data_IF_609001428250
#
_entry.id   IF_609001428250
#
_cell.length_a   1.000
_cell.length_b   1.000
_cell.length_c   1.000
_cell.angle_alpha   90.00
_cell.angle_beta   90.00
_cell.angle_gamma   90.00
#
_symmetry.space_group_name_H-M   'P 1'
#
loop_
_entity.id
_entity.type
_entity.pdbx_description
1 polymer ?
#
# COMPACT_ATOMS: atom_id res chain seq x y z
N UNK A 1 -4.63 8.95 -5.39
CA UNK A 1 -5.13 10.73 -4.88
C UNK A 1 -3.69 11.12 -4.29
N UNK A 2 -3.79 12.65 -4.85
CA UNK A 2 -2.87 13.80 -4.12
C UNK A 2 -3.39 14.89 -4.52
N UNK A 3 -2.88 16.02 -3.93
CA UNK A 3 -2.91 17.32 -3.17
C UNK A 3 -4.33 17.79 -4.85
N UNK A 4 -3.53 17.85 -5.67
CA UNK A 4 -3.69 18.30 -6.89
C UNK A 4 -4.85 18.44 -7.48
N UNK A 5 -5.35 16.69 -7.50
CA UNK A 5 -6.57 16.04 -7.63
C UNK A 5 -7.48 15.48 -6.72
N UNK A 6 -7.63 16.03 -5.56
CA UNK A 6 -8.37 15.51 -4.50
C UNK A 6 -9.67 16.38 -4.88
N UNK A 7 -10.18 17.17 -5.33
CA UNK A 7 -11.59 17.44 -6.07
C UNK A 7 -11.72 16.87 -6.79
N UNK A 8 -11.62 15.76 -7.67
CA UNK A 8 -11.66 14.93 -8.59
C UNK A 8 -12.47 13.58 -8.24
N UNK A 9 -11.92 13.45 -7.07
CA UNK A 9 -13.18 12.11 -5.95
C UNK A 9 -14.41 12.48 -6.23
N UNK A 10 -14.69 13.50 -5.57
CA UNK A 10 -15.97 13.24 -5.93
C UNK A 10 -16.51 13.18 -6.96
N UNK A 11 -16.21 13.08 -7.81
CA UNK A 11 -16.91 13.05 -9.47
C UNK A 11 -16.91 11.07 -9.82
N UNK A 12 -16.30 10.69 -9.31
CA UNK A 12 -15.96 9.00 -9.24
C UNK A 12 -17.35 8.50 -8.92
N UNK A 13 -18.13 8.77 -8.52
CA UNK A 13 -19.51 7.93 -8.21
C UNK A 13 -20.31 7.89 -9.28
N UNK A 14 -20.68 9.29 -10.33
CA UNK A 14 -20.47 9.70 -11.57
C UNK A 14 -20.00 8.63 -12.71
N UNK A 15 -18.57 8.85 -12.65
CA UNK A 15 -17.97 8.10 -14.02
C UNK A 15 -18.22 6.13 -13.05
N UNK A 16 -17.97 6.05 -12.14
CA UNK A 16 -18.76 4.67 -12.21
C UNK A 16 -20.02 3.92 -12.61
N UNK A 17 -20.71 5.05 -12.03
CA UNK A 17 -22.06 4.48 -13.17
C UNK A 17 -22.24 4.47 -14.32
N UNK A 18 -21.54 5.99 -15.20
CA UNK A 18 -21.35 5.67 -16.43
C UNK A 18 -20.97 4.48 -16.76
N UNK A 19 -19.53 3.93 -16.10
CA UNK A 19 -18.96 2.65 -16.91
C UNK A 19 -19.34 0.80 -16.61
N UNK A 20 -20.01 1.10 -15.73
CA UNK A 20 -20.89 -0.16 -15.02
C UNK A 20 -19.64 -0.47 -14.14
N UNK A 21 -18.70 0.34 -13.49
CA UNK A 21 -17.89 -0.11 -12.60
C UNK A 21 -18.50 -0.76 -11.20
N UNK A 22 -18.12 -2.06 -10.53
CA UNK A 22 -18.45 -2.42 -9.62
C UNK A 22 -17.92 -1.84 -8.19
N UNK A 23 -16.26 -1.88 -8.28
CA UNK A 23 -15.69 -1.07 -7.54
C UNK A 23 -15.00 -0.19 -8.31
N UNK A 24 -14.19 0.45 -7.41
CA UNK A 24 -13.31 2.21 -7.37
C UNK A 24 -12.62 1.82 -6.45
N UNK A 25 -10.73 1.39 -6.50
CA UNK A 25 -9.49 1.93 -6.14
C UNK A 25 -8.95 2.62 -5.87
N UNK A 26 -9.01 3.67 -4.74
CA UNK A 26 -7.82 4.84 -4.67
C UNK A 26 -6.90 4.63 -4.42
N UNK A 27 -5.71 4.99 -4.73
CA UNK A 27 -4.42 5.19 -4.08
C UNK A 27 -3.65 5.94 -3.94
N UNK A 28 -2.71 6.72 -3.04
CA UNK A 28 -1.78 7.69 -2.85
C UNK A 28 -0.84 7.39 -4.10
N UNK A 29 -0.52 8.64 -4.36
CA UNK A 29 0.79 8.70 -5.60
C UNK A 29 1.92 8.04 -4.36
N UNK A 30 2.98 7.84 -5.52
CA UNK A 30 4.13 7.17 -5.06
C UNK A 30 4.67 7.91 -4.48
N UNK A 31 5.63 8.49 -3.89
CA UNK A 31 6.44 9.65 -3.68
C UNK A 31 7.99 8.83 -4.07
N UNK A 32 8.08 9.15 -5.92
CA UNK A 32 9.47 9.08 -6.04
C UNK A 32 10.08 9.98 -6.32
N UNK A 33 9.83 11.21 -6.06
CA UNK A 33 10.61 12.63 -5.78
C UNK A 33 10.10 13.53 -4.49
N UNK A 34 11.19 14.42 -4.19
CA UNK A 34 10.61 15.39 -3.18
C UNK A 34 8.99 16.24 -3.31
N UNK A 35 8.85 16.48 -4.96
CA UNK A 35 7.78 16.88 -5.46
C UNK A 35 6.55 16.25 -4.96
N UNK A 36 6.47 14.97 -5.12
CA UNK A 36 5.64 13.94 -5.17
C UNK A 36 5.20 13.71 -3.71
N UNK A 37 6.13 14.13 -2.75
CA UNK A 37 6.05 13.71 -0.90
C UNK A 37 5.43 14.83 -0.85
N UNK A 38 5.25 15.75 -1.72
CA UNK A 38 4.48 17.43 -0.63
C UNK A 38 3.11 17.31 -1.51
N UNK A 39 3.35 16.15 -2.68
CA UNK A 39 1.35 16.06 -3.36
C UNK A 39 0.71 14.61 -1.83
N UNK A 40 1.46 14.20 -1.07
CA UNK A 40 0.92 13.15 -0.33
C UNK A 40 -0.25 13.73 0.53
N UNK A 41 -1.36 13.06 0.85
CA UNK A 41 -2.45 13.17 1.65
C UNK A 41 -2.55 12.18 3.33
N UNK A 42 -1.17 11.80 3.13
CA UNK A 42 -1.10 11.07 4.16
C UNK A 42 0.21 11.27 4.64
N UNK A 43 0.19 11.96 6.06
CA UNK A 43 1.62 12.52 6.31
C UNK A 43 1.82 12.04 7.90
N UNK A 44 0.65 12.18 8.49
CA UNK A 44 0.40 11.89 10.32
C UNK A 44 -0.49 11.02 10.44
N UNK A 45 -1.20 10.17 9.71
CA UNK A 45 -2.30 9.44 10.25
C UNK A 45 -1.65 8.22 11.13
N UNK A 46 -2.27 8.53 12.16
CA UNK A 46 -2.74 7.21 12.86
C UNK A 46 -3.61 6.19 12.15
N UNK A 47 -3.93 5.07 11.57
CA UNK A 47 -4.87 4.39 10.90
C UNK A 47 -5.93 5.09 10.73
N UNK A 48 -6.69 5.18 9.33
CA UNK A 48 -7.94 4.82 9.14
C UNK A 48 -8.20 4.00 8.10
N UNK A 49 -8.44 2.62 7.92
CA UNK A 49 -8.78 1.80 6.95
C UNK A 49 -10.62 2.42 6.71
N UNK A 50 -10.89 2.75 5.37
CA UNK A 50 -12.23 2.75 5.42
C UNK A 50 -12.54 2.21 4.75
N UNK A 51 -13.69 1.38 4.57
CA UNK A 51 -14.64 0.38 3.92
C UNK A 51 -15.62 0.54 3.81
N UNK A 52 -16.30 0.51 2.40
CA UNK A 52 -18.23 0.57 2.11
C UNK A 52 -18.08 -0.89 1.24
N UNK A 53 -18.88 -1.39 2.18
CA UNK A 53 -20.03 -2.82 1.60
C UNK A 53 -20.76 -2.79 1.75
N UNK A 54 -22.08 -2.76 0.25
CA UNK A 54 -23.68 -3.20 0.26
C UNK A 54 -23.60 -3.64 -0.85
N UNK A 55 -24.21 -5.10 -1.11
CA UNK A 55 -24.33 -5.89 -1.79
C UNK A 55 -25.23 -5.05 -3.19
N UNK A 56 -24.90 -4.91 -4.68
CA UNK A 56 -25.36 -3.99 -5.43
C UNK A 56 -24.87 -2.75 -5.20
N UNK A 57 -24.29 -2.18 -4.75
CA UNK A 57 -23.71 -0.74 -4.91
C UNK A 57 -22.08 -0.65 -4.97
N UNK A 58 -21.88 0.81 -5.78
CA UNK A 58 -20.20 1.11 -6.12
C UNK A 58 -19.65 0.79 -4.77
N UNK A 59 -18.58 -0.07 -4.67
CA UNK A 59 -17.47 0.01 -3.32
C UNK A 59 -16.70 1.12 -4.00
N UNK A 60 -16.17 2.09 -2.63
CA UNK A 60 -15.55 2.78 -2.55
C UNK A 60 -14.00 2.89 -1.63
N UNK A 61 -12.98 1.88 -2.13
CA UNK A 61 -12.16 1.97 -0.86
C UNK A 61 -11.09 3.14 -0.82
N UNK A 62 -11.13 3.70 -0.04
CA UNK A 62 -9.83 4.84 0.26
C UNK A 62 -8.36 4.91 1.17
N UNK A 63 -7.15 5.05 0.49
CA UNK A 63 -6.56 4.69 1.49
C UNK A 63 -6.76 5.27 2.82
N UNK A 64 -5.68 5.58 3.47
CA UNK A 64 -5.32 6.41 4.97
C UNK A 64 -5.45 7.96 4.36
N UNK A 65 -6.34 8.65 5.08
CA UNK A 65 -6.06 10.38 4.70
C UNK A 65 -5.93 10.91 6.06
N UNK A 66 -5.44 11.94 6.13
CA UNK A 66 -5.58 13.15 7.14
C UNK A 66 -6.88 13.62 6.91
N UNK A 67 -7.62 13.63 7.72
CA UNK A 67 -8.57 14.82 8.37
C UNK A 67 -8.55 15.79 8.91
N UNK A 68 -8.24 16.67 7.72
CA UNK A 68 -7.68 18.24 8.00
C UNK A 68 -8.20 19.01 7.35
N UNK A 69 -8.00 20.38 7.34
CA UNK A 69 -8.83 21.51 6.41
C UNK A 69 -8.71 21.30 5.06
N UNK A 70 -7.18 20.50 4.55
CA UNK A 70 -7.25 20.26 3.18
C UNK A 70 -8.38 19.56 2.37
N UNK A 71 -8.66 18.15 3.68
CA UNK A 71 -9.01 16.96 3.34
C UNK A 71 -10.41 16.90 3.64
N UNK A 72 -10.88 17.76 4.76
CA UNK A 72 -12.03 17.56 5.45
C UNK A 72 -13.52 18.13 3.95
N UNK A 73 -13.33 18.66 3.27
CA UNK A 73 -14.71 19.01 2.35
C UNK A 73 -14.63 17.86 1.80
N UNK A 74 -13.98 17.29 0.95
CA UNK A 74 -14.10 16.17 -0.07
C UNK A 74 -14.07 14.89 0.44
N UNK A 75 -13.93 14.36 1.69
CA UNK A 75 -14.07 13.69 2.77
C UNK A 75 -15.88 13.64 2.95
N UNK A 76 -16.30 14.65 3.66
CA UNK A 76 -17.73 15.22 3.18
C UNK A 76 -18.50 14.77 2.47
N UNK A 77 -18.34 15.38 1.50
CA UNK A 77 -19.12 15.05 0.22
C UNK A 77 -18.85 13.81 -0.49
N UNK A 78 -17.92 12.85 0.03
CA UNK A 78 -17.79 11.84 -0.62
C UNK A 78 -18.79 11.07 0.57
N UNK A 79 -19.03 11.11 2.02
CA UNK A 79 -19.89 10.51 2.75
C UNK A 79 -21.69 11.02 2.33
N UNK A 80 -21.51 12.22 2.16
CA UNK A 80 -22.66 12.30 1.45
C UNK A 80 -23.28 11.56 0.29
N UNK A 81 -22.05 10.89 -1.02
CA UNK A 81 -22.35 10.59 -2.05
C UNK A 81 -22.40 9.67 -2.40
N UNK A 82 -22.11 8.95 -1.14
CA UNK A 82 -22.02 7.13 -0.94
C UNK A 82 -22.68 6.46 0.11
N UNK A 83 -23.77 6.15 -0.25
CA UNK A 83 -24.70 5.43 0.80
C UNK A 83 -24.24 4.72 1.65
N UNK A 84 -23.18 3.79 1.46
CA UNK A 84 -22.20 2.81 1.67
C UNK A 84 -20.62 3.36 2.02
N UNK A 85 -20.32 4.68 1.96
CA UNK A 85 -19.17 4.90 2.89
C UNK A 85 -19.11 4.88 4.31
N UNK A 86 -18.54 4.17 5.15
CA UNK A 86 -18.17 3.68 6.83
C UNK A 86 -16.96 4.64 6.85
N UNK A 87 -17.26 6.04 7.48
CA UNK A 87 -16.06 6.62 7.98
C UNK A 87 -15.93 5.65 9.48
N UNK A 88 -15.39 5.16 10.02
CA UNK A 88 -15.05 4.46 11.01
C UNK A 88 -15.86 2.91 11.66
N UNK A 89 -15.77 1.97 10.38
CA UNK A 89 -16.74 0.59 10.61
C UNK A 89 -14.73 0.60 11.69
N UNK A 90 -14.90 0.76 13.02
CA UNK A 90 -13.95 -0.03 14.22
C UNK A 90 -13.58 -1.24 13.63
N UNK A 91 -12.03 -1.28 12.90
CA UNK A 91 -11.10 -2.06 12.79
C UNK A 91 -9.92 -1.04 13.07
N UNK A 92 -9.55 -0.64 14.62
CA UNK A 92 -8.64 0.04 14.86
C UNK A 92 -7.74 -0.57 14.75
N UNK A 93 -6.57 -0.86 13.70
CA UNK A 93 -4.93 -0.74 14.17
C UNK A 93 -4.38 -2.15 13.65
N UNK A 94 -5.24 -3.11 14.43
CA UNK A 94 -4.63 -4.95 14.28
C UNK A 94 -4.62 -5.13 12.74
N UNK A 95 -4.76 -4.74 11.41
CA UNK A 95 -5.15 -5.02 10.10
C UNK A 95 -4.34 -3.94 9.55
N UNK A 96 -3.61 -3.14 9.82
CA UNK A 96 -2.72 -2.07 9.40
C UNK A 96 -1.53 -2.26 8.26
N UNK A 97 -0.86 -3.43 9.05
CA UNK A 97 0.13 -4.13 9.19
C UNK A 97 0.26 -5.55 8.16
N UNK A 98 -1.07 -5.50 7.79
CA UNK A 98 -1.00 -6.64 6.55
C UNK A 98 -0.47 -6.48 5.08
N UNK A 99 0.40 -6.95 4.66
CA UNK A 99 0.85 -6.92 3.24
C UNK A 99 -0.22 -8.02 2.18
N UNK A 100 -1.09 -7.04 1.67
CA UNK A 100 -2.21 -7.55 0.77
C UNK A 100 -1.72 -8.17 -0.37
N UNK A 101 -0.50 -8.19 -0.50
CA UNK A 101 -0.23 -9.26 -1.30
C UNK A 101 0.13 -10.32 -1.11
N UNK A 102 0.59 -10.83 0.22
CA UNK A 102 0.65 -12.33 0.98
C UNK A 102 -0.63 -12.57 1.23
N UNK A 103 -1.52 -11.71 1.87
CA UNK A 103 -3.19 -11.98 2.12
C UNK A 103 -3.41 -13.01 0.98
N UNK A 104 -3.67 -11.81 -0.20
CA UNK A 104 -4.16 -12.24 -1.47
C UNK A 104 -3.48 -13.43 -2.36
N UNK A 105 -2.66 -13.98 -1.97
CA UNK A 105 -1.36 -14.77 -2.24
C UNK A 105 -1.21 -14.36 -4.16
N UNK A 106 -0.84 -13.28 -4.25
CA UNK A 106 -0.14 -12.60 -5.36
C UNK A 106 1.25 -12.50 -5.58
N UNK A 107 1.86 -13.15 -6.39
CA UNK A 107 3.37 -13.10 -7.30
C UNK A 107 3.35 -11.80 -8.53
N UNK A 108 4.28 -11.68 -8.29
CA UNK A 108 4.46 -10.41 -9.60
C UNK A 108 5.82 -11.02 -10.74
N UNK A 109 5.38 -11.34 -11.66
CA UNK A 109 6.36 -11.72 -12.65
C UNK A 109 6.53 -10.28 -13.68
N UNK A 110 8.31 -10.11 -13.54
CA UNK A 110 9.01 -8.87 -14.13
C UNK A 110 9.18 -9.78 -15.93
N UNK A 111 9.19 -8.49 -16.58
CA UNK A 111 9.32 -8.30 -17.94
C UNK A 111 10.82 -9.42 -18.46
N UNK A 112 11.71 -9.71 -17.94
CA UNK A 112 12.86 -10.73 -17.87
C UNK A 112 12.38 -11.95 -17.07
N UNK A 113 11.38 -12.26 -16.44
CA UNK A 113 11.30 -13.57 -16.26
C UNK A 113 11.12 -13.46 -14.47
N UNK A 114 11.90 -12.34 -14.09
CA UNK A 114 11.74 -12.74 -12.11
C UNK A 114 10.70 -12.78 -11.92
N UNK A 115 10.70 -13.50 -10.36
CA UNK A 115 9.55 -13.75 -9.51
C UNK A 115 9.41 -13.13 -8.44
N UNK A 116 8.82 -11.48 -8.22
CA UNK A 116 9.31 -11.07 -7.10
C UNK A 116 7.80 -11.24 -5.86
N UNK A 117 8.08 -11.39 -4.98
CA UNK A 117 6.52 -11.56 -4.06
C UNK A 117 5.41 -10.16 -3.68
N UNK A 118 6.00 -8.83 -4.19
CA UNK A 118 4.96 -7.79 -4.54
C UNK A 118 5.55 -6.71 -5.20
N UNK A 119 4.75 -5.73 -5.53
CA UNK A 119 5.31 -4.88 -6.47
C UNK A 119 6.35 -3.85 -6.04
N UNK A 120 6.13 -3.51 -4.51
CA UNK A 120 7.25 -2.86 -3.84
C UNK A 120 8.78 -3.45 -4.09
N UNK A 121 8.63 -5.03 -4.23
CA UNK A 121 10.13 -5.26 -4.41
C UNK A 121 10.36 -5.58 -5.87
N UNK A 122 9.26 -5.85 -6.92
CA UNK A 122 9.48 -5.83 -8.20
C UNK A 122 10.40 -5.23 -8.96
N UNK A 123 11.02 -3.85 -8.82
CA UNK A 123 11.89 -2.53 -9.02
C UNK A 123 13.25 -2.05 -7.97
N UNK A 124 14.16 -1.83 -7.94
CA UNK A 124 14.63 -1.13 -7.26
C UNK A 124 14.46 0.45 -7.61
N UNK A 125 13.80 1.23 -6.69
CA UNK A 125 13.77 2.07 -6.64
C UNK A 125 13.74 3.28 -5.60
N UNK A 126 13.46 4.68 -5.72
CA UNK A 126 13.60 5.57 -4.61
C UNK A 126 12.39 6.04 -4.30
N UNK A 127 11.95 6.05 -2.73
CA UNK A 127 10.67 6.65 -2.79
C UNK A 127 11.11 8.20 -1.20
N UNK A 128 10.20 8.73 -1.38
CA UNK A 128 10.49 9.91 0.09
C UNK A 128 9.14 10.00 0.64
N UNK A 129 9.84 9.87 2.35
CA UNK A 129 8.41 10.22 2.61
C UNK A 129 8.93 11.21 4.45
N UNK A 130 8.34 11.69 4.92
CA UNK A 130 8.65 12.59 6.30
C UNK A 130 9.90 13.07 6.11
N UNK A 131 10.22 13.79 4.45
CA UNK A 131 11.57 14.23 4.42
C UNK A 131 12.79 13.45 4.23
N UNK A 132 12.63 12.06 4.39
CA UNK A 132 13.75 10.97 4.08
C UNK A 132 13.65 10.49 2.98
N UNK A 133 15.17 10.43 1.92
CA UNK A 133 14.84 9.49 0.60
C UNK A 133 14.85 7.99 1.48
N UNK A 134 14.34 6.82 1.17
CA UNK A 134 14.30 5.63 1.01
C UNK A 134 14.88 5.02 -0.29
N UNK A 135 15.45 4.03 -0.21
CA UNK A 135 16.61 2.88 -1.81
C UNK A 135 15.81 1.90 -1.20
N UNK A 136 14.70 1.53 -1.99
CA UNK A 136 14.03 0.18 -1.90
C UNK A 136 14.36 -0.97 -2.87
N UNK A 137 15.83 -1.74 -2.42
CA UNK A 137 16.53 -2.95 -3.24
C UNK A 137 15.76 -3.82 -3.88
N UNK A 138 15.02 -4.11 -5.06
CA UNK A 138 14.33 -5.43 -5.50
C UNK A 138 14.99 -6.57 -4.99
N UNK A 139 13.93 -7.59 -4.98
CA UNK A 139 13.79 -8.91 -4.68
C UNK A 139 13.16 -9.98 -5.49
N UNK A 140 13.45 -10.81 -5.87
CA UNK A 140 13.12 -12.48 -6.50
C UNK A 140 13.20 -13.60 -6.10
N UNK A 141 12.44 -14.41 -5.68
CA UNK A 141 12.68 -15.68 -5.72
C UNK A 141 12.99 -16.67 -6.59
N UNK A 142 13.24 -16.17 -7.93
CA UNK A 142 13.37 -17.19 -8.80
C UNK A 142 13.21 -16.72 -10.09
N UNK A 143 13.49 -17.39 -11.29
CA UNK A 143 13.07 -16.46 -12.62
C UNK A 143 12.18 -17.91 -13.62
N UNK A 144 11.00 -17.57 -13.88
CA UNK A 144 10.02 -18.75 -14.72
C UNK A 144 10.93 -19.43 -15.78
N UNK A 145 12.12 -18.51 -16.22
CA UNK A 145 12.64 -19.65 -17.79
C UNK A 145 13.89 -20.87 -16.67
N UNK A 146 13.55 -20.83 -15.50
CA UNK A 146 14.93 -21.62 -14.49
C UNK A 146 13.49 -22.61 -13.87
N UNK A 147 12.68 -22.95 -13.95
CA UNK A 147 11.46 -23.55 -13.54
C UNK A 147 10.20 -22.96 -13.11
N UNK A 148 9.14 -24.07 -13.25
CA UNK A 148 7.28 -23.65 -12.99
C UNK A 148 7.47 -22.97 -12.22
N UNK A 149 6.36 -21.57 -12.27
CA UNK A 149 5.94 -20.88 -11.00
C UNK A 149 5.59 -21.46 -9.71
N UNK A 150 5.02 -22.98 -10.09
CA UNK A 150 4.64 -23.41 -8.51
C UNK A 150 6.04 -23.55 -7.77
N UNK A 151 6.72 -24.29 -8.33
CA UNK A 151 8.30 -24.53 -7.63
C UNK A 151 8.91 -23.23 -6.95
N UNK A 152 8.93 -22.04 -8.01
CA UNK A 152 9.16 -21.14 -7.20
C UNK A 152 8.29 -20.75 -6.07
N UNK A 153 7.05 -20.99 -5.99
CA UNK A 153 5.95 -20.36 -5.23
C UNK A 153 6.51 -20.81 -3.96
N UNK A 154 6.31 -21.96 -4.34
CA UNK A 154 6.62 -23.35 -2.91
C UNK A 154 8.28 -23.74 -2.49
N UNK A 155 9.02 -23.06 -2.88
CA UNK A 155 10.37 -22.76 -2.67
C UNK A 155 10.46 -22.59 -0.91
N UNK A 156 11.84 -23.12 0.08
CA UNK A 156 11.53 -22.60 1.15
C UNK A 156 12.02 -21.46 1.39
N UNK A 157 12.43 -20.72 0.60
CA UNK A 157 13.16 -19.48 0.75
C UNK A 157 11.89 -18.34 0.66
N UNK A 158 10.79 -18.81 -0.26
CA UNK A 158 9.85 -17.60 -0.51
C UNK A 158 8.47 -17.94 0.64
N UNK A 159 8.07 -19.70 0.85
CA UNK A 159 7.04 -19.82 1.98
C UNK A 159 7.92 -18.97 3.42
N UNK A 160 9.09 -19.08 3.70
CA UNK A 160 9.67 -18.57 5.03
C UNK A 160 9.54 -17.07 4.87
N UNK A 161 9.55 -15.90 3.55
CA UNK A 161 9.15 -14.75 3.74
C UNK A 161 7.98 -14.29 3.64
N UNK A 162 6.84 -15.10 3.06
CA UNK A 162 5.75 -15.56 3.11
C UNK A 162 5.08 -15.52 4.62
N UNK A 163 5.24 -16.46 5.50
CA UNK A 163 5.05 -16.49 6.84
C UNK A 163 5.57 -15.67 7.64
N UNK A 164 6.67 -14.41 7.62
CA UNK A 164 7.20 -13.92 8.17
C UNK A 164 6.18 -12.35 8.09
N UNK A 165 5.90 -11.98 6.68
CA UNK A 165 4.95 -11.63 6.13
C UNK A 165 3.90 -11.75 6.99
N UNK A 166 3.20 -12.62 6.89
CA UNK A 166 2.12 -12.73 7.32
C UNK A 166 1.95 -12.71 8.86
N UNK A 167 2.74 -12.94 9.75
CA UNK A 167 2.90 -12.22 10.88
C UNK A 167 3.45 -10.72 11.37
N UNK A 168 3.91 -10.40 10.40
CA UNK A 168 4.39 -8.72 10.22
C UNK A 168 5.55 -8.96 11.32
N UNK A 169 6.51 -9.59 11.57
CA UNK A 169 7.46 -9.24 12.57
C UNK A 169 8.56 -8.55 12.29
N UNK A 170 8.06 -7.11 11.81
CA UNK A 170 8.53 -6.42 11.18
C UNK A 170 8.90 -5.34 12.23
N UNK A 171 10.10 -4.18 12.18
CA UNK A 171 9.93 -2.94 13.11
C UNK A 171 9.08 -2.11 12.61
N UNK A 172 8.10 -1.53 13.10
CA UNK A 172 6.97 -0.53 12.77
C UNK A 172 7.91 1.11 11.84
N UNK A 173 8.92 1.03 11.33
CA UNK A 173 10.14 2.19 10.84
C UNK A 173 9.20 3.40 10.48
N UNK A 174 7.95 2.99 9.70
CA UNK A 174 7.28 4.93 9.12
C UNK A 174 7.06 5.60 10.23
N UNK A 175 6.54 4.69 11.65
CA UNK A 175 6.09 5.34 12.78
C UNK A 175 6.72 6.03 13.91
N UNK A 176 7.81 5.12 13.35
CA UNK A 176 8.96 5.26 14.18
C UNK A 176 10.00 7.31 14.32
N UNK A 177 9.42 7.51 13.84
CA UNK A 177 10.31 9.09 13.75
C UNK A 177 11.85 8.71 13.25
N UNK A 178 12.07 7.90 12.18
CA UNK A 178 12.73 8.16 11.29
C UNK A 178 14.63 7.50 11.98
N UNK A 179 15.17 6.70 11.02
CA UNK A 179 16.43 6.72 11.47
C UNK A 179 17.09 5.83 10.02
N UNK A 180 18.49 5.84 10.22
CA UNK A 180 19.23 5.56 9.26
C UNK A 180 18.76 4.35 8.48
N UNK A 181 18.49 3.26 9.76
CA UNK A 181 17.93 2.21 8.80
C UNK A 181 16.89 1.64 8.12
N UNK A 182 16.04 3.15 8.17
CA UNK A 182 14.69 3.33 7.64
C UNK A 182 14.91 3.26 6.22
N UNK A 183 16.15 4.01 5.68
CA UNK A 183 16.74 4.60 4.45
C UNK A 183 16.80 3.55 3.71
N UNK A 184 16.73 2.30 4.05
CA UNK A 184 16.94 1.03 2.82
C UNK A 184 16.18 -0.14 3.26
N UNK A 185 16.00 -1.21 2.70
CA UNK A 185 15.22 -2.59 2.78
C UNK A 185 15.97 -3.11 3.12
N UNK A 186 17.05 -3.58 3.54
CA UNK A 186 18.56 -4.38 3.78
C UNK A 186 18.35 -4.87 5.17
N UNK A 187 17.84 -4.02 6.47
CA UNK A 187 17.69 -4.45 7.61
C UNK A 187 16.87 -3.59 8.90
N UNK A 188 16.65 -4.15 9.62
CA UNK A 188 15.76 -3.15 10.50
C UNK A 188 16.13 -3.52 12.01
N UNK A 189 15.79 -2.87 13.23
CA UNK A 189 16.12 -3.34 14.53
C UNK A 189 15.64 -3.92 15.34
N UNK A 190 14.75 -5.16 14.55
CA UNK A 190 14.28 -6.24 15.22
C UNK A 190 15.08 -7.37 14.83
N UNK A 191 16.06 -6.65 14.16
CA UNK A 191 17.34 -7.73 13.53
C UNK A 191 16.80 -8.57 12.17
N UNK A 192 16.15 -8.08 11.32
CA UNK A 192 15.59 -8.61 10.44
C UNK A 192 16.68 -8.43 9.56
N UNK A 193 17.23 -9.15 8.21
CA UNK A 193 17.95 -9.16 7.14
C UNK A 193 16.99 -9.01 6.16
N UNK A 194 17.36 -8.55 4.82
CA UNK A 194 16.56 -8.20 3.72
C UNK A 194 15.69 -9.25 3.40
N UNK A 195 14.77 -9.06 2.37
CA UNK A 195 14.20 -8.03 2.65
C UNK A 195 13.27 -7.52 3.90
N UNK A 196 13.27 -6.31 4.11
CA UNK A 196 12.21 -6.30 5.50
C UNK A 196 11.44 -5.05 5.25
N UNK A 197 10.05 -5.44 5.43
CA UNK A 197 8.91 -4.99 5.14
C UNK A 197 8.18 -3.81 5.86
N UNK A 198 8.88 -3.42 7.35
CA UNK A 198 8.61 -2.62 8.02
C UNK A 198 8.43 -0.79 7.65
N UNK A 199 9.29 -0.55 6.53
CA UNK A 199 8.80 0.92 5.75
C UNK A 199 8.32 1.23 4.70
N UNK A 200 7.42 -0.40 4.54
CA UNK A 200 7.08 -0.38 2.91
C UNK A 200 5.41 0.49 2.77
N UNK A 201 5.56 1.02 1.68
CA UNK A 201 4.19 1.81 1.86
C UNK A 201 2.57 1.43 2.08
N UNK A 202 3.28 -0.02 1.15
CA UNK A 202 1.83 -0.55 0.52
C UNK A 202 0.96 -1.88 2.27
N UNK A 203 2.15 -2.32 2.73
CA UNK A 203 1.97 -2.82 3.89
C UNK A 203 1.73 -1.81 4.72
N UNK A 204 1.91 -0.62 4.81
CA UNK A 204 1.52 0.61 6.28
C UNK A 204 0.13 0.88 5.64
N UNK A 205 -0.54 0.90 4.51
CA UNK A 205 -1.84 0.82 3.67
C UNK A 205 -1.72 2.31 3.57
N UNK A 206 -0.77 2.95 3.01
CA UNK A 206 -0.52 4.01 2.74
C UNK A 206 -0.75 4.00 1.36
N UNK A 207 -0.31 3.10 0.70
CA UNK A 207 -0.55 2.86 -1.10
C UNK A 207 -1.37 1.58 -0.90
N UNK A 208 -2.56 1.46 -1.87
CA UNK A 208 -3.05 0.43 -2.08
C UNK A 208 -2.85 -0.11 -2.98
N UNK A 209 -3.02 -1.22 -3.51
CA UNK A 209 -2.96 -1.84 -4.88
C UNK A 209 -4.41 -2.72 -5.54
N UNK A 210 -4.64 -3.23 -6.85
CA UNK A 210 -5.94 -3.34 -7.40
C UNK A 210 -6.01 -4.95 -6.97
#
# INVERSE_FOLDING_TARGET
>A
VMRTNLGDIRHLDHLARSVGARRILVSHVLPYSEAMEKEMLCLQTLTLETFTFAPGKTELSLPRLDVNNTTKDTLFSLLQGFENLTLMGNRVAVEAHRCRFVRDRAAFIRWDGEVSPCMGLLHSHRTFLYGLERRVRRHSFGRIQDGDLADIWDSPAYQTFREKVKRFDFSPCHVCGGCTLLQKNEEDCYGNAFPTCGGCLWAQGIIQCP
#
